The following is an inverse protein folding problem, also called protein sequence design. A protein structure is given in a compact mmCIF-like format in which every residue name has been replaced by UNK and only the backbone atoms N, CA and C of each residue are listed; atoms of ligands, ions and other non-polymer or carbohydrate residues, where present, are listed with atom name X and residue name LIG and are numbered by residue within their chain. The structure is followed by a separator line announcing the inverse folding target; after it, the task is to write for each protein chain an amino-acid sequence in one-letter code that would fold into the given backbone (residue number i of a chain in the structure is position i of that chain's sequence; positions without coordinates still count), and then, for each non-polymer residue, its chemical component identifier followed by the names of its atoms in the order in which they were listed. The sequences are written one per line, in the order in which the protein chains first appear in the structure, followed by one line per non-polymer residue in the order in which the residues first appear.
data_IF_459287283018
#
_entry.id   IF_459287283018
#
_cell.length_a   1.000
_cell.length_b   1.000
_cell.length_c   1.000
_cell.angle_alpha   90.00
_cell.angle_beta   90.00
_cell.angle_gamma   90.00
#
_symmetry.space_group_name_H-M   'P 1'
#
loop_
_entity.id
_entity.type
_entity.pdbx_description
1 polymer ?
#
# COMPACT_ATOMS: atom_id res chain seq x y z
N UNK A 1 -15.92 -10.58 11.43
CA UNK A 1 -15.61 -9.89 12.73
C UNK A 1 -14.88 -8.41 12.05
N UNK A 2 -14.02 -8.93 11.41
CA UNK A 2 -12.53 -8.11 10.62
C UNK A 2 -13.62 -7.01 9.98
N UNK A 3 -14.56 -7.24 9.09
CA UNK A 3 -15.17 -6.47 8.29
C UNK A 3 -16.28 -5.18 8.89
N UNK A 4 -16.87 -6.26 9.71
CA UNK A 4 -17.43 -5.39 10.50
C UNK A 4 -16.97 -4.03 11.67
N UNK A 5 -15.69 -4.57 11.78
CA UNK A 5 -14.59 -3.42 12.53
C UNK A 5 -14.23 -1.95 11.73
N UNK A 6 -14.18 -2.69 10.51
CA UNK A 6 -13.84 -1.87 9.90
C UNK A 6 -15.05 -0.63 9.05
N UNK A 7 -15.98 -0.87 8.68
CA UNK A 7 -17.26 -0.28 9.06
C UNK A 7 -17.70 0.55 10.50
N UNK A 8 -17.30 -0.12 11.16
CA UNK A 8 -17.63 0.79 12.69
C UNK A 8 -16.76 1.95 13.38
N UNK A 9 -15.70 1.99 11.79
CA UNK A 9 -14.65 3.17 12.57
C UNK A 9 -14.87 4.30 11.47
N UNK A 10 -15.96 4.25 10.27
CA UNK A 10 -16.16 5.00 9.34
C UNK A 10 -17.15 6.17 9.79
N UNK A 11 -17.97 5.86 11.51
CA UNK A 11 -18.77 6.65 12.13
C UNK A 11 -18.19 7.95 12.36
N UNK A 12 -18.52 9.16 12.07
CA UNK A 12 -18.24 10.61 12.65
C UNK A 12 -18.00 11.67 11.20
N UNK A 13 -18.92 11.76 10.40
CA UNK A 13 -18.55 12.50 9.40
C UNK A 13 -17.74 12.80 8.37
N UNK A 14 -17.23 11.29 7.88
CA UNK A 14 -16.23 10.79 7.11
C UNK A 14 -16.68 10.03 6.47
N UNK A 15 -16.64 10.35 4.91
CA UNK A 15 -17.27 9.20 3.80
C UNK A 15 -16.11 7.93 3.93
N UNK A 16 -16.79 7.16 4.04
CA UNK A 16 -15.43 5.89 3.62
C UNK A 16 -15.98 4.79 2.55
N UNK A 17 -15.05 4.46 1.82
CA UNK A 17 -15.55 4.09 0.31
C UNK A 17 -14.24 2.85 0.25
N UNK A 18 -14.61 1.44 0.22
CA UNK A 18 -13.63 0.33 -0.06
C UNK A 18 -13.79 0.06 -1.30
N UNK A 19 -12.99 -0.13 -2.55
CA UNK A 19 -12.69 -1.02 -3.88
C UNK A 19 -12.00 -2.62 -3.44
N UNK A 20 -13.02 -3.67 -4.02
CA UNK A 20 -11.92 -4.66 -4.08
C UNK A 20 -11.75 -5.16 -5.30
N UNK A 21 -10.60 -5.50 -5.86
CA UNK A 21 -10.13 -5.67 -7.31
C UNK A 21 -9.43 -7.18 -7.23
N UNK A 22 -10.30 -8.46 -8.12
CA UNK A 22 -9.99 -9.74 -7.99
C UNK A 22 -8.10 -9.53 -8.95
N UNK A 23 -7.58 -10.11 -8.00
CA UNK A 23 -6.30 -10.59 -8.77
C UNK A 23 -5.92 -11.79 -8.83
N UNK A 24 -5.27 -12.67 -9.24
CA UNK A 24 -5.03 -13.99 -9.68
C UNK A 24 -5.33 -14.61 -10.51
N UNK A 25 -5.38 -16.47 -10.61
CA UNK A 25 -5.89 -16.90 -11.55
C UNK A 25 -4.53 -17.55 -11.95
N UNK A 26 -4.17 -18.58 -13.02
CA UNK A 26 -3.33 -19.05 -13.07
C UNK A 26 -2.41 -18.52 -14.15
N UNK A 27 -2.88 -17.52 -14.49
CA UNK A 27 -1.85 -16.31 -15.31
C UNK A 27 -0.93 -15.73 -14.22
N UNK A 28 -1.23 -15.36 -12.90
CA UNK A 28 -0.11 -15.02 -11.75
C UNK A 28 0.58 -16.01 -11.60
N UNK A 29 0.44 -17.53 -11.47
CA UNK A 29 1.17 -18.13 -10.90
C UNK A 29 2.51 -18.55 -11.86
N UNK A 30 2.36 -18.34 -13.27
CA UNK A 30 3.04 -18.56 -14.55
C UNK A 30 3.76 -17.21 -14.66
N UNK A 31 4.06 -16.24 -13.91
CA UNK A 31 4.76 -14.95 -13.90
C UNK A 31 6.03 -15.19 -13.49
N UNK A 32 7.34 -14.77 -14.51
CA UNK A 32 8.27 -14.83 -14.29
C UNK A 32 8.42 -14.10 -13.19
N UNK A 33 9.95 -14.63 -12.84
CA UNK A 33 11.09 -14.10 -11.74
C UNK A 33 11.09 -12.22 -12.27
N UNK A 34 11.38 -11.93 -13.14
CA UNK A 34 11.54 -11.28 -13.84
C UNK A 34 10.99 -9.72 -13.59
N UNK A 35 9.69 -9.88 -13.30
CA UNK A 35 8.61 -9.18 -13.29
C UNK A 35 9.05 -7.48 -11.63
N UNK A 36 8.61 -6.63 -12.24
CA UNK A 36 8.81 -5.40 -10.84
C UNK A 36 7.58 -5.68 -10.48
N UNK A 37 6.68 -6.01 -10.34
CA UNK A 37 5.54 -6.45 -9.19
C UNK A 37 5.99 -7.07 -8.13
N UNK A 38 5.51 -6.31 -6.76
CA UNK A 38 5.49 -7.43 -5.33
C UNK A 38 5.34 -9.06 -5.56
N UNK A 39 6.51 -9.57 -5.17
CA UNK A 39 6.29 -10.86 -4.73
C UNK A 39 4.58 -11.37 -4.08
N UNK A 40 4.05 -10.89 -3.33
CA UNK A 40 2.71 -11.09 -2.69
C UNK A 40 1.63 -11.21 -3.96
N UNK A 41 1.82 -10.35 -5.05
CA UNK A 41 0.94 -10.63 -6.02
C UNK A 41 0.88 -11.95 -6.70
N UNK A 42 1.75 -12.47 -6.57
CA UNK A 42 1.40 -14.39 -6.92
C UNK A 42 0.70 -14.49 -6.04
N UNK A 43 0.52 -14.53 -4.89
CA UNK A 43 -0.29 -15.31 -3.98
C UNK A 43 -1.57 -14.51 -3.40
N UNK A 44 -2.16 -13.43 -4.26
CA UNK A 44 -2.83 -12.52 -3.49
C UNK A 44 -4.52 -12.82 -4.43
N UNK A 45 -5.62 -12.84 -4.00
CA UNK A 45 -6.29 -13.35 -4.45
C UNK A 45 -7.73 -11.77 -4.53
N UNK A 46 -7.17 -10.91 -3.77
CA UNK A 46 -7.72 -9.86 -4.13
C UNK A 46 -6.73 -8.97 -2.96
N UNK A 47 -6.98 -7.59 -3.88
CA UNK A 47 -6.13 -6.32 -3.57
C UNK A 47 -7.33 -5.34 -3.11
N UNK A 48 -7.49 -4.69 -1.95
CA UNK A 48 -8.75 -4.09 -1.35
C UNK A 48 -8.29 -2.64 -1.08
N UNK A 49 -8.17 -1.37 -1.85
CA UNK A 49 -8.27 -0.02 -1.36
C UNK A 49 -9.00 0.50 -1.04
N UNK A 50 -9.13 0.91 0.44
CA UNK A 50 -9.96 1.09 1.17
C UNK A 50 -9.68 3.46 1.68
N UNK A 51 -10.41 3.86 1.53
CA UNK A 51 -9.79 5.30 1.44
C UNK A 51 -10.97 6.20 2.41
N UNK A 52 -10.60 6.97 3.19
CA UNK A 52 -11.39 7.99 3.74
C UNK A 52 -11.61 9.31 3.52
N UNK A 53 -12.78 10.17 3.25
CA UNK A 53 -12.77 11.12 2.67
C UNK A 53 -13.33 12.40 3.63
N UNK A 54 -12.99 13.38 3.72
CA UNK A 54 -13.93 14.03 5.24
C UNK A 54 -12.99 15.70 5.06
N UNK A 55 -13.58 16.40 5.17
CA UNK A 55 -12.85 17.60 5.91
C UNK A 55 -13.37 17.78 7.28
N UNK A 56 -12.14 17.39 8.14
CA UNK A 56 -11.92 17.65 9.35
C UNK A 56 -12.12 19.00 9.94
N UNK A 57 -13.04 19.30 10.92
CA UNK A 57 -13.28 20.89 11.29
C UNK A 57 -11.74 20.86 12.19
N UNK A 58 -11.22 21.81 11.70
CA UNK A 58 -9.05 22.45 12.56
C UNK A 58 -8.52 22.52 11.53
N UNK A 59 -8.81 21.98 10.39
CA UNK A 59 -8.19 22.10 9.07
C UNK A 59 -6.83 20.75 8.62
N UNK A 60 -5.81 21.73 8.13
CA UNK A 60 -5.22 20.44 7.01
C UNK A 60 -4.57 19.19 8.33
N UNK A 61 -4.38 19.66 9.42
CA UNK A 61 -3.49 19.10 10.16
C UNK A 61 -4.60 17.82 11.19
N UNK A 62 -5.70 18.42 11.34
CA UNK A 62 -7.12 17.71 12.41
C UNK A 62 -7.38 16.65 11.20
N UNK A 63 -7.32 16.71 9.92
CA UNK A 63 -7.63 15.91 8.66
C UNK A 63 -6.62 14.84 8.55
N UNK A 64 -5.06 15.24 8.63
CA UNK A 64 -4.36 14.41 8.52
C UNK A 64 -4.10 13.54 9.92
N UNK A 65 -4.74 14.02 11.37
CA UNK A 65 -4.55 13.03 11.66
C UNK A 65 -5.73 12.30 12.17
N UNK A 66 -6.94 12.70 11.74
CA UNK A 66 -7.93 11.61 11.73
C UNK A 66 -8.00 10.87 10.99
N UNK A 67 -7.04 10.68 9.89
CA UNK A 67 -6.64 9.91 8.29
C UNK A 67 -5.85 9.21 9.23
N UNK A 68 -4.72 9.35 10.04
CA UNK A 68 -3.95 8.44 10.34
C UNK A 68 -3.95 7.63 11.56
N UNK A 69 -4.84 8.04 12.42
CA UNK A 69 -5.92 7.00 13.42
C UNK A 69 -6.75 5.91 12.88
N UNK A 70 -7.45 6.23 11.57
CA UNK A 70 -8.28 5.53 10.90
C UNK A 70 -7.67 4.88 10.44
N UNK A 71 -6.71 4.96 9.69
CA UNK A 71 -5.57 3.99 8.82
C UNK A 71 -4.97 3.14 10.12
N UNK A 72 -4.43 2.95 11.11
CA UNK A 72 -4.08 2.67 11.74
C UNK A 72 -5.17 1.64 12.65
N UNK A 73 -6.64 2.11 12.24
CA UNK A 73 -7.29 0.95 13.35
C UNK A 73 -7.90 0.13 12.11
N UNK A 74 -7.83 0.64 10.72
CA UNK A 74 -8.34 -0.55 9.52
C UNK A 74 -7.15 -1.31 9.20
N UNK A 75 -6.00 -0.74 9.61
CA UNK A 75 -4.71 -1.86 8.76
C UNK A 75 -4.82 -2.79 9.78
N UNK A 76 -4.59 -2.40 11.11
CA UNK A 76 -4.67 -3.27 12.31
C UNK A 76 -5.62 -5.03 12.26
N UNK A 77 -6.56 -4.84 11.71
CA UNK A 77 -7.37 -6.23 11.12
C UNK A 77 -7.23 -6.44 9.84
N UNK A 78 -6.82 -5.67 9.34
CA UNK A 78 -6.88 -6.37 8.03
C UNK A 78 -5.37 -6.84 7.74
N UNK A 79 -4.72 -6.96 8.77
CA UNK A 79 -2.59 -7.59 8.33
C UNK A 79 -3.03 -8.75 9.47
N UNK A 80 -4.40 -9.12 10.45
CA UNK A 80 -4.59 -10.08 10.68
C UNK A 80 -5.35 -11.23 9.89
N UNK A 81 -5.99 -10.44 8.84
CA UNK A 81 -6.68 -11.47 8.05
C UNK A 81 -5.95 -11.27 6.26
N UNK A 82 -5.16 -10.38 5.75
CA UNK A 82 -4.16 -10.23 5.03
C UNK A 82 -3.32 -11.13 4.78
N UNK A 83 -2.43 -11.41 3.68
CA UNK A 83 -1.29 -11.59 3.42
C UNK A 83 -0.37 -11.87 4.04
N UNK A 84 0.46 -12.78 4.69
CA UNK A 84 1.42 -13.28 5.44
C UNK A 84 2.92 -12.34 5.37
N UNK A 85 2.92 -11.62 3.78
CA UNK A 85 3.94 -10.39 3.61
C UNK A 85 3.21 -9.05 3.31
N UNK A 86 3.36 -7.95 4.32
CA UNK A 86 2.82 -6.63 4.21
C UNK A 86 3.10 -6.40 2.83
N UNK A 87 2.38 -6.00 1.99
CA UNK A 87 2.55 -5.43 1.04
C UNK A 87 1.36 -4.72 0.20
N UNK A 88 1.64 -3.19 -0.35
CA UNK A 88 0.73 -2.48 -0.67
C UNK A 88 0.63 -1.99 -2.33
N UNK A 89 -0.29 -1.30 -3.27
CA UNK A 89 -0.16 -1.22 -4.24
C UNK A 89 0.65 0.54 -4.41
N UNK A 90 1.65 0.71 -4.93
CA UNK A 90 2.27 2.10 -4.59
C UNK A 90 1.35 3.26 -4.82
N UNK A 91 0.62 3.16 -5.76
CA UNK A 91 -0.22 4.41 -6.18
C UNK A 91 -1.55 4.92 -5.37
N UNK A 92 -2.03 3.75 -4.26
CA UNK A 92 -3.17 3.49 -3.65
C UNK A 92 -2.90 3.46 -2.01
N UNK A 93 -1.53 3.26 -1.82
CA UNK A 93 -1.20 2.77 -0.27
C UNK A 93 -0.46 4.24 0.08
N UNK A 94 -0.62 4.79 1.26
CA UNK A 94 0.14 5.51 2.37
C UNK A 94 1.06 4.48 2.67
N UNK A 95 2.37 5.01 3.23
CA UNK A 95 3.09 4.10 4.09
C UNK A 95 2.99 4.23 5.82
N UNK A 96 2.08 5.22 5.99
CA UNK A 96 2.23 5.08 7.37
C UNK A 96 1.20 4.44 7.58
N UNK A 97 1.34 3.82 8.49
CA UNK A 97 0.69 2.69 9.64
C UNK A 97 1.07 1.62 9.11
N UNK A 98 2.22 1.13 8.43
CA UNK A 98 2.81 -0.38 8.00
C UNK A 98 4.56 -0.14 8.63
N UNK A 99 4.65 -1.24 9.19
CA UNK A 99 5.50 -2.23 10.46
C UNK A 99 6.93 -2.35 9.38
N UNK A 100 6.77 -1.75 8.47
CA UNK A 100 8.02 -2.23 7.00
C UNK A 100 8.21 -0.84 6.42
N UNK A 101 9.81 -0.99 5.99
CA UNK A 101 10.17 0.11 4.94
C UNK A 101 9.37 0.31 3.76
N UNK A 102 9.21 1.35 3.27
CA UNK A 102 8.17 1.53 2.15
C UNK A 102 9.03 0.81 0.38
N UNK A 103 10.03 0.75 0.89
CA UNK A 103 11.19 -0.39 -0.37
C UNK A 103 10.91 -1.96 -0.32
N UNK A 104 10.32 -2.37 0.87
CA UNK A 104 9.75 -3.66 0.98
C UNK A 104 8.29 -3.85 1.00
N UNK A 105 7.60 -2.81 1.57
CA UNK A 105 6.58 -2.78 1.38
C UNK A 105 5.39 -2.66 -0.25
N UNK A 106 6.22 -1.91 -0.75
CA UNK A 106 6.00 -1.50 -2.36
C UNK A 106 6.14 -2.64 -3.11
N UNK A 107 7.71 -3.08 -3.41
CA UNK A 107 8.79 -4.01 -4.13
C UNK A 107 9.63 -5.34 -3.75
N UNK A 108 8.99 -5.46 -2.13
CA UNK A 108 9.65 -6.73 -1.71
C UNK A 108 10.83 -7.10 -1.99
N UNK A 109 10.86 -8.39 -2.24
CA UNK A 109 12.62 -9.00 -2.58
C UNK A 109 12.96 -8.13 -4.53
N UNK A 110 12.50 -7.53 -4.66
CA UNK A 110 12.65 -7.09 -6.13
C UNK A 110 13.77 -5.62 -5.97
N UNK A 111 13.43 -5.31 -4.78
CA UNK A 111 13.82 -3.86 -4.87
C UNK A 111 15.26 -3.49 -5.03
N UNK A 112 16.45 -4.41 -4.51
CA UNK A 112 17.50 -4.46 -4.78
C UNK A 112 17.99 -4.19 -6.30
N UNK A 113 17.24 -5.67 -7.53
CA UNK A 113 17.77 -5.18 -8.52
C UNK A 113 16.60 -4.15 -9.37
N UNK A 114 15.94 -3.44 -8.89
CA UNK A 114 15.18 -2.39 -9.71
C UNK A 114 16.29 -1.35 -9.26
N UNK A 115 16.64 -1.55 -8.14
CA UNK A 115 17.86 -0.02 -7.71
C UNK A 115 18.81 -0.14 -8.38
N UNK A 116 19.76 -1.21 -8.99
CA UNK A 116 20.85 -1.28 -9.69
C UNK A 116 20.12 -0.49 -10.87
N UNK A 117 18.93 -1.40 -11.30
CA UNK A 117 18.29 -0.99 -13.23
C UNK A 117 18.07 0.53 -12.64
N UNK A 118 17.76 1.61 -12.04
CA UNK A 118 17.63 2.65 -11.71
C UNK A 118 18.87 3.74 -11.76
N UNK A 119 19.83 2.95 -11.29
CA UNK A 119 21.46 3.45 -11.16
C UNK A 119 22.52 3.15 -12.25
N UNK A 120 21.82 2.54 -13.03
CA UNK A 120 22.31 2.34 -14.30
C UNK A 120 21.54 3.12 -15.70
N UNK A 121 20.03 3.25 -15.72
CA UNK A 121 19.19 4.22 -16.68
C UNK A 121 18.77 5.16 -16.15
N UNK A 122 19.64 5.90 -15.07
CA UNK A 122 18.88 7.11 -14.44
C UNK A 122 20.10 7.65 -13.56
N UNK A 123 21.41 7.60 -13.70
CA UNK A 123 23.01 7.66 -12.45
C UNK A 123 22.25 9.68 -12.06
N UNK A 124 21.96 10.32 -12.80
CA UNK A 124 21.66 11.04 -12.40
C UNK A 124 20.76 11.84 -11.45
N UNK A 125 19.81 10.87 -11.47
CA UNK A 125 18.24 10.62 -10.55
C UNK A 125 17.60 11.90 -10.84
N UNK A 126 17.43 12.32 -11.81
CA UNK A 126 16.46 12.98 -13.19
C UNK A 126 14.99 12.65 -12.36
N UNK A 127 14.65 11.22 -12.92
CA UNK A 127 12.81 11.18 -12.39
C UNK A 127 13.22 10.68 -10.81
N UNK A 128 12.16 11.61 -10.04
CA UNK A 128 12.14 11.21 -8.36
C UNK A 128 10.38 11.30 -8.22
N UNK A 129 10.45 10.46 -7.58
CA UNK A 129 9.16 10.53 -6.77
C UNK A 129 9.09 9.93 -5.42
N UNK A 130 8.04 10.16 -4.43
CA UNK A 130 8.41 9.61 -3.28
C UNK A 130 7.74 8.14 -3.07
N UNK A 131 8.46 7.51 -2.66
CA UNK A 131 8.66 6.24 -2.57
C UNK A 131 8.67 5.25 -4.14
N UNK A 132 9.21 5.79 -4.82
CA UNK A 132 9.60 5.55 -6.23
C UNK A 132 11.12 4.27 -5.98
N UNK A 133 11.35 3.31 -6.65
CA UNK A 133 12.66 2.98 -6.90
C UNK A 133 13.88 3.92 -6.82
N UNK A 134 14.87 4.28 -5.83
CA UNK A 134 15.78 4.94 -5.50
C UNK A 134 15.52 6.69 -5.55
N UNK A 135 14.58 6.23 -4.33
CA UNK A 135 13.82 7.47 -4.15
C UNK A 135 14.93 8.23 -2.70
N UNK A 136 15.91 7.90 -2.80
CA UNK A 136 16.58 7.73 -1.17
C UNK A 136 17.95 8.22 -1.75
N UNK A 137 17.76 7.98 -3.01
CA UNK A 137 19.47 8.25 -3.65
C UNK A 137 19.80 9.70 -3.89
#
# INVERSE_FOLDING_TARGET
EGVEQLFAAASHGTEFQCTADMVGGAALAALDDAASVHDAWRATALVMACSAYGWAEGGRDAAAAALNAWSARALAPLSRVGARNQSAYVNEAQTDGFDVPWSELFWGSRYGRLLDVKRSVDPGGFWRCPNCVGSEL
#
